data_IF_920179508729
#
_entry.id   IF_920179508729
#
_cell.length_a   1.000
_cell.length_b   1.000
_cell.length_c   1.000
_cell.angle_alpha   90.00
_cell.angle_beta   90.00
_cell.angle_gamma   90.00
#
_symmetry.space_group_name_H-M   'P 1'
#
loop_
_entity.id
_entity.type
_entity.pdbx_description
1 polymer ?
#
# COMPACT_ATOMS: atom_id res chain seq x y z
N UNK A 1 -39.53 -2.63 -14.45
CA UNK A 1 -41.18 -3.74 -14.29
C UNK A 1 -41.50 -3.45 -12.77
N UNK A 2 -41.17 -3.35 -11.59
CA UNK A 2 -42.00 -3.17 -10.33
C UNK A 2 -42.74 -2.19 -10.73
N UNK A 3 -42.65 -0.65 -11.17
CA UNK A 3 -42.76 0.61 -11.42
C UNK A 3 -44.24 0.26 -12.38
N UNK A 4 -44.22 -0.73 -13.49
CA UNK A 4 -45.21 -0.53 -14.28
C UNK A 4 -46.52 -1.74 -13.84
N UNK A 5 -45.62 -2.21 -13.42
CA UNK A 5 -46.84 -3.70 -12.24
C UNK A 5 -47.29 -3.01 -11.69
N UNK A 6 -46.82 -2.17 -10.60
CA UNK A 6 -47.40 -1.40 -10.09
C UNK A 6 -48.36 -0.30 -10.58
N UNK A 7 -47.91 0.36 -11.62
CA UNK A 7 -49.42 1.20 -12.22
C UNK A 7 -50.72 0.14 -12.72
N UNK A 8 -50.00 -0.71 -13.41
CA UNK A 8 -51.70 -1.77 -14.06
C UNK A 8 -52.28 -2.32 -12.52
N UNK A 9 -51.79 -2.73 -11.55
CA UNK A 9 -52.52 -3.20 -10.42
C UNK A 9 -52.66 -1.73 -10.03
N UNK A 10 -52.73 -0.32 -9.64
CA UNK A 10 -53.61 0.80 -9.71
C UNK A 10 -54.67 1.20 -10.28
N UNK A 11 -54.37 0.92 -11.74
CA UNK A 11 -55.00 1.11 -13.08
C UNK A 11 -56.44 -0.34 -12.77
N UNK A 12 -56.06 -1.35 -12.73
CA UNK A 12 -56.55 -2.13 -12.32
C UNK A 12 -57.77 -2.28 -10.81
N UNK A 13 -57.55 -1.89 -10.28
CA UNK A 13 -58.26 -1.14 -8.68
C UNK A 13 -59.04 -0.01 -8.88
N UNK A 14 -58.41 0.50 -9.81
CA UNK A 14 -59.22 2.66 -10.23
C UNK A 14 -60.53 1.86 -11.17
N UNK A 15 -60.10 1.07 -11.92
CA UNK A 15 -61.28 -0.20 -12.42
C UNK A 15 -62.56 -0.92 -11.75
N UNK A 16 -62.11 -1.26 -10.87
CA UNK A 16 -62.86 -2.17 -9.93
C UNK A 16 -63.84 -1.70 -9.41
N UNK A 17 -63.38 -0.46 -8.56
CA UNK A 17 -64.39 0.33 -7.64
C UNK A 17 -65.49 0.56 -8.48
N UNK A 18 -65.92 0.94 -9.66
CA UNK A 18 -66.94 1.60 -9.67
C UNK A 18 -68.07 0.16 -10.24
N UNK A 19 -67.33 -0.64 -10.50
CA UNK A 19 -67.99 -2.43 -10.60
C UNK A 19 -68.50 -2.47 -9.45
N UNK A 20 -67.95 -2.70 -8.18
CA UNK A 20 -68.18 -3.00 -7.24
C UNK A 20 -68.85 -2.28 -6.18
N UNK A 21 -68.65 -1.42 -6.02
CA UNK A 21 -69.53 -0.12 -5.26
C UNK A 21 -69.59 -0.83 -3.49
N UNK A 22 -67.97 -0.89 -3.53
CA UNK A 22 -68.10 -1.81 -1.77
C UNK A 22 -67.14 -0.75 -1.54
N UNK A 23 -67.49 -0.85 0.26
CA UNK A 23 -66.44 0.01 1.04
C UNK A 23 -65.16 -0.67 0.88
N UNK A 24 -64.75 -1.91 1.06
CA UNK A 24 -63.58 -2.41 0.44
C UNK A 24 -63.00 -2.03 -0.88
N UNK A 25 -63.42 -2.46 -2.14
CA UNK A 25 -62.77 -1.54 -3.16
C UNK A 25 -62.23 -0.23 -3.15
N UNK A 26 -63.16 0.75 -2.28
CA UNK A 26 -62.56 2.06 -1.89
C UNK A 26 -61.04 2.58 -0.81
N UNK A 27 -61.35 1.07 0.11
CA UNK A 27 -60.32 1.24 0.96
C UNK A 27 -59.09 0.71 0.25
N UNK A 28 -58.93 -0.28 -0.49
CA UNK A 28 -57.81 -1.10 -1.27
C UNK A 28 -57.23 0.31 -2.43
N UNK A 29 -58.25 0.29 -2.94
CA UNK A 29 -58.02 1.75 -4.07
C UNK A 29 -57.47 3.35 -3.21
N UNK A 30 -57.61 3.54 -2.13
CA UNK A 30 -57.27 4.19 -1.29
C UNK A 30 -56.23 3.54 -0.40
N UNK A 31 -55.40 2.86 -0.09
CA UNK A 31 -54.27 2.10 0.24
C UNK A 31 -53.21 2.29 -0.79
N UNK A 32 -53.31 1.83 -2.04
CA UNK A 32 -52.25 2.20 -3.02
C UNK A 32 -52.40 3.08 -3.43
N UNK A 33 -53.08 3.81 -3.42
CA UNK A 33 -52.94 5.62 -3.33
C UNK A 33 -51.52 6.06 -2.73
N UNK A 34 -51.93 6.10 -1.07
CA UNK A 34 -50.76 6.15 -0.35
C UNK A 34 -49.63 5.71 -0.24
N UNK A 35 -49.62 4.12 -0.37
CA UNK A 35 -48.72 3.24 -0.18
C UNK A 35 -47.76 4.35 -0.87
N UNK A 36 -47.39 4.65 -1.71
CA UNK A 36 -45.82 5.91 -2.48
C UNK A 36 -45.45 6.52 -1.69
N UNK A 37 -46.86 7.43 -1.20
CA UNK A 37 -46.04 8.52 -0.76
C UNK A 37 -45.71 8.40 1.05
N UNK A 38 -45.99 6.88 1.30
CA UNK A 38 -45.62 6.26 2.64
C UNK A 38 -44.06 6.25 2.47
N UNK A 39 -44.13 4.99 0.92
CA UNK A 39 -42.34 4.52 0.91
C UNK A 39 -41.77 5.70 0.59
N UNK A 40 -42.08 7.16 -0.22
CA UNK A 40 -41.13 8.28 -0.45
C UNK A 40 -41.03 8.55 0.75
N UNK A 41 -41.53 8.95 1.84
CA UNK A 41 -41.32 8.97 3.05
C UNK A 41 -40.22 8.39 4.24
N UNK A 42 -40.51 7.05 4.03
CA UNK A 42 -39.42 5.99 4.40
C UNK A 42 -38.08 6.33 3.78
N UNK A 43 -37.94 6.36 2.93
CA UNK A 43 -36.62 6.47 1.92
C UNK A 43 -35.85 7.71 2.30
N UNK A 44 -36.70 8.92 2.28
CA UNK A 44 -36.53 9.66 2.91
C UNK A 44 -35.80 9.83 4.31
N UNK A 45 -36.33 8.96 5.17
CA UNK A 45 -35.96 8.88 6.53
C UNK A 45 -34.86 8.60 6.21
N UNK A 46 -34.61 7.37 5.66
CA UNK A 46 -33.71 6.10 5.59
C UNK A 46 -32.66 7.05 4.94
N UNK A 47 -32.20 7.66 3.94
CA UNK A 47 -31.23 8.44 3.36
C UNK A 47 -30.32 9.52 4.07
N UNK A 48 -31.32 10.07 5.05
CA UNK A 48 -30.87 11.02 6.35
C UNK A 48 -30.34 10.21 7.21
N UNK A 49 -30.54 9.31 8.01
CA UNK A 49 -29.92 8.17 8.54
C UNK A 49 -28.96 6.98 7.73
N UNK A 50 -28.46 7.29 6.55
CA UNK A 50 -27.87 6.22 6.22
C UNK A 50 -26.32 6.67 5.83
N UNK A 51 -25.52 6.26 6.10
CA UNK A 51 -23.92 6.94 6.12
C UNK A 51 -22.81 5.46 5.55
N UNK A 52 -22.01 5.88 4.35
CA UNK A 52 -20.78 5.10 4.14
C UNK A 52 -19.48 5.90 4.54
N UNK A 53 -19.13 4.78 5.02
CA UNK A 53 -17.71 5.24 5.38
C UNK A 53 -16.50 3.90 5.09
N UNK A 54 -14.98 3.90 4.68
CA UNK A 54 -14.11 3.31 4.28
C UNK A 54 -13.21 3.00 5.88
N UNK A 55 -13.63 1.29 5.78
CA UNK A 55 -12.96 0.75 6.62
C UNK A 55 -11.36 0.51 6.27
N UNK A 56 -10.87 0.79 5.25
CA UNK A 56 -9.54 1.07 5.39
C UNK A 56 -9.52 1.96 4.42
N UNK A 57 -8.05 2.63 4.42
CA UNK A 57 -8.09 4.23 3.12
C UNK A 57 -6.78 3.94 2.35
N UNK A 58 -6.10 2.64 3.12
CA UNK A 58 -4.81 2.75 2.48
C UNK A 58 -4.63 0.40 2.30
N UNK A 59 -4.22 -0.13 1.77
CA UNK A 59 -4.25 -1.44 1.83
C UNK A 59 -3.08 -1.95 1.22
N UNK A 60 -2.19 -2.50 1.17
CA UNK A 60 -0.87 -3.21 0.62
C UNK A 60 -0.80 -4.51 0.40
N UNK A 61 -0.68 -4.93 -1.08
CA UNK A 61 -1.02 -6.50 -1.20
C UNK A 61 0.17 -6.86 -2.45
N UNK A 62 0.40 -7.92 -2.40
CA UNK A 62 1.34 -8.77 -2.58
C UNK A 62 0.71 -8.90 -4.47
N UNK A 63 1.69 -8.62 -5.10
CA UNK A 63 1.44 -9.20 -6.85
C UNK A 63 1.03 -10.36 -6.76
N UNK A 64 0.30 -10.74 -7.76
CA UNK A 64 -0.78 -11.95 -8.14
C UNK A 64 -1.54 -12.26 -6.75
N UNK A 65 -1.69 -11.58 -6.03
CA UNK A 65 -2.73 -11.46 -4.83
C UNK A 65 -4.01 -10.91 -5.03
N UNK A 66 -5.12 -11.49 -4.36
CA UNK A 66 -6.01 -10.88 -4.01
C UNK A 66 -6.08 -9.80 -2.75
N UNK A 67 -6.66 -8.80 -2.68
CA UNK A 67 -6.69 -7.69 -1.69
C UNK A 67 -8.09 -7.14 -1.96
N UNK A 68 -8.84 -7.25 -0.17
CA UNK A 68 -9.68 -6.71 -0.01
C UNK A 68 -10.06 -5.32 0.92
N UNK A 69 -10.68 -4.60 -0.27
CA UNK A 69 -10.84 -2.94 0.25
C UNK A 69 -12.21 -3.33 0.68
N UNK A 70 -12.81 -2.36 1.95
CA UNK A 70 -13.75 -2.84 3.17
C UNK A 70 -14.59 -1.54 2.97
N UNK A 71 -15.38 -1.57 2.29
CA UNK A 71 -16.88 0.03 2.68
C UNK A 71 -17.93 -0.14 3.62
N UNK A 72 -17.94 0.18 4.55
CA UNK A 72 -18.72 -0.02 5.71
C UNK A 72 -19.99 0.71 5.35
N UNK A 73 -21.03 0.21 5.68
CA UNK A 73 -22.53 0.63 4.75
C UNK A 73 -23.32 0.94 6.36
N UNK A 74 -23.61 1.93 6.95
CA UNK A 74 -24.59 1.73 8.28
C UNK A 74 -25.56 2.50 7.68
N UNK A 75 -26.46 1.84 8.25
CA UNK A 75 -28.07 2.08 8.44
C UNK A 75 -28.38 2.35 9.58
N UNK A 76 -28.21 3.61 10.77
CA UNK A 76 -28.97 3.86 11.89
C UNK A 76 -30.62 3.90 11.52
N UNK A 77 -31.24 4.01 10.76
CA UNK A 77 -33.05 4.14 10.79
C UNK A 77 -33.48 2.75 11.11
N UNK A 78 -34.69 2.85 11.31
CA UNK A 78 -35.62 1.82 11.76
C UNK A 78 -35.93 0.40 10.48
N UNK A 79 -35.70 1.31 9.27
CA UNK A 79 -36.53 0.48 8.13
C UNK A 79 -35.22 -0.55 7.70
N UNK A 80 -35.46 -1.48 6.89
CA UNK A 80 -33.78 -1.60 6.45
C UNK A 80 -34.12 -1.11 5.00
N UNK A 81 -33.33 -1.31 4.68
CA UNK A 81 -32.57 -1.31 2.81
C UNK A 81 -32.45 -2.81 2.33
N UNK A 82 -33.39 -3.28 1.63
CA UNK A 82 -33.82 -4.05 0.51
C UNK A 82 -32.31 -4.18 -0.36
N UNK A 83 -32.13 -2.95 -1.08
CA UNK A 83 -30.89 -2.56 -2.40
C UNK A 83 -30.29 -1.19 -2.30
N UNK A 84 -29.15 -1.67 -1.75
CA UNK A 84 -28.19 -0.61 -1.80
C UNK A 84 -27.13 -1.04 -2.82
N UNK A 85 -27.13 -0.24 -4.13
CA UNK A 85 -26.06 -0.30 -5.13
C UNK A 85 -24.86 0.62 -5.26
N UNK A 86 -24.02 -0.05 -4.95
CA UNK A 86 -22.44 0.91 -4.88
C UNK A 86 -21.96 0.72 -6.26
N UNK A 87 -21.47 1.91 -6.72
CA UNK A 87 -20.79 2.04 -8.30
C UNK A 87 -19.31 2.32 -8.08
N UNK A 88 -18.41 1.51 -8.10
CA UNK A 88 -17.06 1.81 -7.99
C UNK A 88 -16.34 2.07 -9.15
N UNK A 89 -15.38 2.96 -9.25
CA UNK A 89 -14.57 3.37 -10.03
C UNK A 89 -13.29 3.27 -9.67
N UNK A 90 -12.39 1.82 -10.55
CA UNK A 90 -11.00 1.47 -10.11
C UNK A 90 -9.90 2.19 -11.38
N UNK A 91 -8.87 2.67 -10.70
CA UNK A 91 -8.17 3.29 -11.91
C UNK A 91 -6.87 2.66 -11.49
N UNK A 92 -5.94 1.87 -12.41
CA UNK A 92 -4.61 1.46 -12.17
C UNK A 92 -3.66 2.51 -12.39
N UNK A 93 -2.50 3.37 -11.61
CA UNK A 93 -2.84 4.45 -12.40
C UNK A 93 -1.35 4.00 -13.25
N UNK A 94 -0.54 3.55 -12.88
CA UNK A 94 0.72 3.13 -14.20
C UNK A 94 -0.03 3.13 -15.76
N UNK A 95 -0.17 2.50 -16.05
CA UNK A 95 -1.80 2.24 -17.05
C UNK A 95 -2.88 3.56 -17.47
N UNK A 96 -3.48 4.28 -16.80
CA UNK A 96 -4.41 4.96 -16.58
C UNK A 96 -5.82 4.26 -16.85
N UNK A 97 -5.49 3.11 -16.48
CA UNK A 97 -7.19 1.96 -17.02
C UNK A 97 -7.89 2.00 -16.13
N UNK A 98 -9.33 2.03 -16.16
CA UNK A 98 -10.27 2.33 -15.78
C UNK A 98 -11.19 1.47 -15.80
N UNK A 99 -11.80 0.47 -14.59
CA UNK A 99 -13.00 -0.56 -14.67
C UNK A 99 -14.10 -0.02 -13.97
N UNK A 100 -14.84 -0.44 -13.63
CA UNK A 100 -16.34 -0.16 -13.31
C UNK A 100 -16.75 -1.57 -12.60
N UNK A 101 -16.87 -1.43 -11.23
CA UNK A 101 -17.39 -2.67 -10.74
C UNK A 101 -18.77 -2.32 -9.50
N UNK A 102 -19.81 -3.32 -9.80
CA UNK A 102 -21.25 -2.27 -9.08
C UNK A 102 -21.77 -3.95 -8.46
N UNK A 103 -21.49 -3.30 -7.05
CA UNK A 103 -21.78 -4.25 -5.92
C UNK A 103 -23.58 -4.22 -5.68
N UNK A 104 -24.32 -4.62 -5.40
CA UNK A 104 -25.83 -4.44 -4.10
C UNK A 104 -25.72 -5.35 -3.43
N UNK A 105 -26.26 -4.52 -2.11
CA UNK A 105 -25.88 -5.22 -0.59
C UNK A 105 -27.35 -4.63 -0.10
N UNK A 106 -28.03 -5.98 0.43
CA UNK A 106 -29.12 -5.62 1.36
C UNK A 106 -28.38 -5.00 2.94
N UNK A 107 -29.01 -3.87 3.74
CA UNK A 107 -28.51 -3.28 4.54
C UNK A 107 -29.41 -3.53 5.72
N UNK A 108 -29.48 -4.25 6.63
CA UNK A 108 -30.59 -4.37 7.86
C UNK A 108 -30.99 -3.06 8.50
N UNK A 109 -31.92 -3.37 8.93
CA UNK A 109 -32.16 -1.48 9.90
C UNK A 109 -31.48 -2.07 11.24
N UNK A 110 -30.78 -0.72 11.36
CA UNK A 110 -29.79 -0.55 12.99
C UNK A 110 -28.39 -1.39 12.76
N UNK A 111 -28.09 -1.85 11.40
CA UNK A 111 -27.33 -2.37 11.27
C UNK A 111 -25.47 -2.03 10.41
N UNK A 112 -24.76 -2.45 10.44
CA UNK A 112 -23.85 -2.06 9.59
C UNK A 112 -23.36 -3.44 8.71
N UNK A 113 -22.92 -3.39 7.13
CA UNK A 113 -23.12 -4.23 6.55
C UNK A 113 -21.54 -4.04 6.04
N UNK A 114 -20.21 -4.76 5.84
CA UNK A 114 -19.50 -4.51 5.51
C UNK A 114 -19.25 -5.01 4.01
N UNK A 115 -18.72 -3.82 2.80
CA UNK A 115 -19.14 -4.59 1.37
C UNK A 115 -17.60 -4.92 0.90
N UNK A 116 -16.97 -5.96 0.65
CA UNK A 116 -15.42 -6.14 0.10
C UNK A 116 -15.27 -6.30 -1.21
N UNK A 117 -14.52 -5.78 -1.52
CA UNK A 117 -14.19 -4.98 -2.85
C UNK A 117 -12.50 -6.14 -3.37
N UNK A 118 -12.77 -7.09 -3.76
CA UNK A 118 -11.72 -7.84 -3.99
C UNK A 118 -11.03 -6.81 -5.33
N UNK A 119 -9.47 -6.48 -5.54
CA UNK A 119 -8.67 -5.94 -6.16
C UNK A 119 -7.40 -6.99 -6.53
N UNK A 120 -7.29 -7.36 -7.54
CA UNK A 120 -6.06 -8.23 -7.92
C UNK A 120 -5.00 -7.51 -9.20
N UNK A 121 -4.27 -7.94 -9.34
CA UNK A 121 -3.38 -7.12 -10.55
C UNK A 121 -2.05 -7.90 -10.73
N UNK A 122 -1.94 -8.26 -11.98
CA UNK A 122 -0.67 -9.21 -12.75
C UNK A 122 0.69 -7.85 -12.49
N UNK A 123 0.76 -6.87 -12.25
CA UNK A 123 1.61 -5.65 -12.76
C UNK A 123 1.85 -4.84 -10.71
N UNK A 124 2.99 -4.10 -10.53
CA UNK A 124 2.98 -4.09 -9.31
C UNK A 124 2.49 -2.52 -9.52
N UNK A 125 1.96 -1.65 -8.92
CA UNK A 125 1.56 -0.14 -8.64
C UNK A 125 0.30 0.13 -7.30
N UNK A 126 -0.02 0.95 -8.09
CA UNK A 126 -1.01 1.80 -7.56
C UNK A 126 -2.60 1.79 -8.33
N UNK A 127 -3.17 1.23 -7.43
CA UNK A 127 -4.79 1.31 -7.65
C UNK A 127 -5.84 2.38 -6.92
N UNK A 128 -6.36 3.13 -7.87
CA UNK A 128 -7.10 4.22 -6.61
C UNK A 128 -8.70 3.91 -6.94
N UNK A 129 -9.56 3.30 -5.70
CA UNK A 129 -10.67 2.94 -5.57
C UNK A 129 -11.70 4.36 -5.16
N UNK A 130 -12.66 4.42 -6.37
CA UNK A 130 -13.29 5.98 -6.20
C UNK A 130 -14.48 5.62 -5.99
N UNK A 131 -15.80 5.69 -5.10
CA UNK A 131 -17.11 5.58 -5.17
C UNK A 131 -17.67 6.43 -5.47
N UNK A 132 -18.06 6.19 -6.72
CA UNK A 132 -19.05 6.90 -7.76
C UNK A 132 -20.14 7.88 -7.12
N UNK A 133 -21.08 6.32 -7.12
CA UNK A 133 -22.27 6.83 -6.22
C UNK A 133 -23.03 5.94 -5.41
N UNK A 134 -23.77 6.24 -4.66
CA UNK A 134 -24.58 5.00 -4.11
C UNK A 134 -25.75 5.19 -3.74
N UNK A 135 -26.67 4.09 -4.24
CA UNK A 135 -28.31 4.50 -4.79
C UNK A 135 -28.98 3.15 -3.67
N UNK A 136 -29.38 4.21 -2.75
CA UNK A 136 -30.79 3.57 -1.97
C UNK A 136 -31.97 3.58 -2.45
N UNK A 137 -32.44 2.45 -2.55
CA UNK A 137 -34.12 2.03 -2.77
C UNK A 137 -34.73 1.61 -1.89
N UNK A 138 -35.92 1.80 -2.00
CA UNK A 138 -37.15 1.76 -0.50
C UNK A 138 -37.12 0.02 -1.01
N UNK A 139 -37.99 -0.69 0.13
CA UNK A 139 -38.34 -1.88 0.29
C UNK A 139 -39.09 -2.39 -0.78
N UNK A 140 -40.10 -1.94 -2.00
CA UNK A 140 -40.60 -2.57 -3.17
C UNK A 140 -39.87 -2.06 -4.15
N UNK A 141 -38.55 -0.96 -4.05
CA UNK A 141 -38.07 -0.87 -5.19
C UNK A 141 -38.82 0.07 -6.60
N UNK A 142 -39.86 0.88 -5.53
CA UNK A 142 -40.56 1.93 -6.66
C UNK A 142 -39.78 3.28 -6.74
N UNK A 143 -38.98 3.31 -5.99
CA UNK A 143 -37.83 4.51 -5.81
C UNK A 143 -36.85 4.50 -5.10
N UNK A 144 -36.11 5.40 -5.83
CA UNK A 144 -34.55 5.12 -5.18
C UNK A 144 -34.12 6.58 -5.66
N UNK A 145 -33.09 6.73 -4.63
CA UNK A 145 -32.28 7.66 -4.02
C UNK A 145 -30.82 7.64 -4.30
N UNK A 146 -30.41 8.61 -5.11
CA UNK A 146 -28.32 8.66 -5.68
C UNK A 146 -28.09 9.54 -4.49
N UNK A 147 -26.95 9.02 -3.96
CA UNK A 147 -25.95 9.52 -2.75
C UNK A 147 -24.36 9.80 -3.57
N UNK A 148 -24.19 10.88 -3.74
CA UNK A 148 -22.93 11.29 -4.43
C UNK A 148 -21.66 11.69 -3.04
N UNK A 149 -20.96 10.52 -3.12
CA UNK A 149 -20.14 10.44 -2.02
C UNK A 149 -18.37 10.19 -2.20
N UNK A 150 -18.34 11.67 -2.75
CA UNK A 150 -17.01 12.27 -3.40
C UNK A 150 -15.58 12.20 -2.39
N UNK A 151 -15.81 11.54 -1.23
CA UNK A 151 -14.93 11.50 -0.51
C UNK A 151 -14.35 10.32 0.31
N UNK A 152 -15.25 9.13 -0.75
CA UNK A 152 -15.01 7.50 -0.60
C UNK A 152 -13.68 7.33 -1.73
N UNK A 153 -12.57 7.32 -1.19
CA UNK A 153 -11.74 6.76 -1.68
C UNK A 153 -10.84 5.60 -1.29
N UNK A 154 -10.01 4.65 -1.65
CA UNK A 154 -9.44 3.67 -1.22
C UNK A 154 -7.95 3.65 -1.84
N UNK A 155 -6.71 3.61 -1.47
CA UNK A 155 -5.52 3.26 -2.38
C UNK A 155 -5.12 2.28 -2.01
N UNK A 156 -5.12 1.14 -2.85
CA UNK A 156 -4.33 -0.30 -3.20
C UNK A 156 -2.78 -0.23 -3.39
N UNK A 157 -1.93 -0.26 -2.53
CA UNK A 157 -0.57 -0.85 -3.38
C UNK A 157 -0.13 -2.01 -3.24
N UNK A 158 0.07 -2.44 -4.73
CA UNK A 158 0.50 -3.47 -5.14
C UNK A 158 1.85 -3.91 -4.96
N UNK A 159 2.74 -4.43 -4.08
CA UNK A 159 3.73 -4.82 -4.22
C UNK A 159 4.69 -6.36 -5.01
N UNK A 160 5.56 -5.81 -5.35
CA UNK A 160 6.69 -7.35 -5.57
C UNK A 160 6.79 -8.37 -4.31
N UNK A 161 6.73 -9.33 -4.38
CA UNK A 161 6.81 -10.81 -3.66
C UNK A 161 8.55 -10.78 -3.73
N UNK A 162 9.35 -11.00 -2.17
CA UNK A 162 10.36 -11.31 -2.69
C UNK A 162 10.47 -12.53 -3.16
N UNK A 163 11.78 -12.79 -4.00
CA UNK A 163 12.43 -14.19 -4.99
C UNK A 163 13.62 -14.49 -4.56
N UNK A 164 13.68 -15.75 -4.58
CA UNK A 164 14.85 -16.35 -3.95
C UNK A 164 15.68 -16.48 -5.12
N UNK A 165 15.49 -16.36 -6.45
CA UNK A 165 16.26 -16.17 -7.69
C UNK A 165 17.27 -15.08 -7.56
N UNK A 166 17.40 -14.01 -6.32
CA UNK A 166 17.93 -13.26 -6.65
C UNK A 166 18.60 -13.07 -5.42
N UNK A 167 18.72 -14.17 -4.47
CA UNK A 167 19.80 -14.26 -3.66
C UNK A 167 20.57 -14.25 -4.01
N UNK A 168 21.26 -14.99 -4.97
CA UNK A 168 22.89 -14.77 -5.64
C UNK A 168 23.24 -13.71 -6.07
N UNK A 169 22.44 -13.07 -6.13
CA UNK A 169 23.16 -11.47 -6.84
C UNK A 169 23.34 -10.58 -5.68
N UNK A 170 22.39 -10.42 -4.31
CA UNK A 170 23.01 -10.25 -3.17
C UNK A 170 24.45 -10.67 -2.62
N UNK A 171 24.33 -12.07 -2.65
CA UNK A 171 26.21 -12.49 -2.25
C UNK A 171 26.85 -12.05 -3.58
N UNK A 172 26.45 -11.79 -4.35
CA UNK A 172 27.86 -11.27 -5.22
C UNK A 172 27.51 -9.31 -4.75
N UNK A 173 27.19 -9.10 -4.74
CA UNK A 173 27.00 -7.82 -3.70
C UNK A 173 27.89 -7.90 -2.30
N UNK A 174 27.34 -8.61 -1.67
CA UNK A 174 27.98 -8.93 -0.24
C UNK A 174 29.64 -9.07 -0.72
N UNK A 175 30.26 -9.60 -1.57
CA UNK A 175 31.51 -10.18 -2.08
C UNK A 175 32.23 -9.13 -2.40
N UNK A 176 31.55 -7.72 -3.33
CA UNK A 176 31.77 -6.72 -3.22
C UNK A 176 32.68 -5.78 -2.12
N UNK A 177 31.96 -5.60 -1.69
CA UNK A 177 31.84 -4.84 0.02
C UNK A 177 33.25 -5.51 0.30
N UNK A 178 33.40 -6.85 0.89
CA UNK A 178 34.52 -7.58 1.20
C UNK A 178 35.50 -7.19 0.52
N UNK A 179 35.58 -7.35 -0.80
CA UNK A 179 36.92 -6.79 -1.35
C UNK A 179 37.69 -5.35 -1.01
N UNK A 180 36.73 -4.51 -1.44
CA UNK A 180 36.71 -3.00 -1.08
C UNK A 180 37.08 -2.60 0.05
N UNK A 181 36.99 -3.33 1.56
CA UNK A 181 37.78 -3.59 2.52
C UNK A 181 39.45 -4.10 2.06
N UNK A 182 39.91 -4.45 1.49
CA UNK A 182 41.24 -4.97 1.39
C UNK A 182 41.93 -4.31 0.56
N UNK A 183 41.51 -3.54 -0.45
CA UNK A 183 42.48 -2.79 -0.99
C UNK A 183 42.55 -1.49 -0.84
N UNK A 184 41.77 -1.07 -0.16
CA UNK A 184 42.76 0.49 0.65
C UNK A 184 42.47 0.75 1.63
N UNK A 185 44.36 0.01 1.87
CA UNK A 185 45.26 0.37 2.44
C UNK A 185 45.68 1.57 3.40
N UNK A 186 44.19 2.71 3.40
CA UNK A 186 44.18 3.92 3.38
C UNK A 186 43.24 3.88 4.80
N UNK A 187 43.59 3.85 5.77
CA UNK A 187 42.65 4.14 7.12
C UNK A 187 41.53 4.99 6.94
N UNK A 188 39.94 5.12 7.19
CA UNK A 188 39.42 5.97 7.36
C UNK A 188 39.34 7.26 8.08
N UNK A 189 39.51 8.45 7.78
CA UNK A 189 40.03 9.57 8.78
C UNK A 189 39.03 10.22 9.54
N UNK A 190 37.90 9.86 9.35
CA UNK A 190 36.52 9.64 10.33
C UNK A 190 35.67 8.88 10.62
N UNK A 191 36.60 8.11 11.21
CA UNK A 191 35.87 7.01 12.04
C UNK A 191 35.51 7.51 13.23
N UNK A 192 34.26 7.23 14.06
CA UNK A 192 33.88 7.22 15.79
C UNK A 192 35.02 6.39 16.19
N UNK A 193 35.54 6.68 17.18
CA UNK A 193 36.29 5.34 18.16
C UNK A 193 35.28 4.36 18.04
N UNK A 194 35.68 3.14 17.63
CA UNK A 194 34.63 1.86 17.88
C UNK A 194 34.87 1.32 19.37
N UNK A 195 34.37 0.38 19.89
CA UNK A 195 34.09 -0.47 20.81
C UNK A 195 35.92 -1.00 20.80
N UNK A 196 36.73 -1.23 21.95
CA UNK A 196 37.62 -2.27 21.95
C UNK A 196 37.27 -3.56 21.99
N UNK A 197 37.61 -4.50 20.55
CA UNK A 197 37.39 -5.98 20.39
C UNK A 197 38.54 -6.44 21.14
N UNK A 198 39.56 -6.16 21.15
CA UNK A 198 40.77 -6.83 21.67
C UNK A 198 42.05 -6.13 22.25
N UNK A 199 43.43 -7.05 22.61
CA UNK A 199 44.58 -6.25 22.61
C UNK A 199 45.73 -6.99 22.45
N UNK A 200 46.44 -6.34 21.58
CA UNK A 200 47.81 -6.81 21.00
C UNK A 200 49.39 -6.01 21.29
N UNK A 201 50.33 -6.59 21.15
CA UNK A 201 51.33 -6.08 21.68
C UNK A 201 51.46 -4.51 20.24
N UNK A 202 52.35 -3.30 20.51
CA UNK A 202 52.85 -2.51 20.16
C UNK A 202 53.38 -2.43 18.90
N UNK A 203 53.22 -2.28 17.67
CA UNK A 203 53.73 -2.35 16.76
C UNK A 203 54.49 -0.99 16.00
N UNK A 204 55.94 -0.73 15.32
CA UNK A 204 56.18 0.24 14.59
C UNK A 204 55.14 1.11 13.86
N UNK A 205 53.87 2.19 14.12
CA UNK A 205 53.95 2.74 13.38
C UNK A 205 52.25 2.84 13.97
N UNK A 206 51.85 2.32 15.19
CA UNK A 206 50.81 2.42 15.63
C UNK A 206 50.64 3.89 16.54
N UNK A 207 49.39 4.34 16.78
CA UNK A 207 49.23 5.74 17.25
C UNK A 207 49.04 4.93 18.50
N UNK A 208 50.26 6.20 19.54
CA UNK A 208 50.46 5.99 20.94
C UNK A 208 48.82 6.77 21.36
N UNK A 209 48.28 7.27 21.34
CA UNK A 209 46.69 7.41 21.75
C UNK A 209 45.88 6.12 22.22
N UNK A 210 45.90 5.29 21.66
CA UNK A 210 45.44 4.12 21.47
C UNK A 210 46.30 2.82 22.56
N UNK A 211 47.50 3.39 23.58
CA UNK A 211 48.17 2.44 24.13
C UNK A 211 47.08 2.30 25.23
N UNK A 212 47.05 1.28 25.88
CA UNK A 212 46.52 0.80 27.25
C UNK A 212 47.29 1.07 28.30
N UNK A 213 47.75 1.71 28.79
CA UNK A 213 49.19 1.68 29.79
C UNK A 213 48.92 1.33 31.37
N UNK A 214 47.44 0.64 31.89
CA UNK A 214 47.71 -0.14 32.62
C UNK A 214 47.26 -1.71 32.66
N UNK A 215 47.30 -2.02 31.06
CA UNK A 215 47.64 -3.50 30.66
C UNK A 215 49.33 -3.28 30.27
N UNK A 216 49.84 -2.73 29.75
CA UNK A 216 51.37 -2.05 29.45
C UNK A 216 52.07 -2.41 31.21
N UNK A 217 51.92 -1.66 31.37
CA UNK A 217 52.54 -1.85 32.82
C UNK A 217 52.07 -3.31 34.13
N UNK A 218 51.56 -4.06 33.78
CA UNK A 218 51.00 -5.18 34.34
C UNK A 218 51.45 -6.23 33.44
N UNK A 219 51.77 -6.36 32.05
CA UNK A 219 53.04 -7.39 31.34
C UNK A 219 54.39 -7.09 31.09
N UNK A 220 54.59 -6.07 31.15
CA UNK A 220 56.08 -5.48 30.79
C UNK A 220 56.21 -5.31 29.38
N UNK A 221 55.01 -5.24 28.65
CA UNK A 221 55.23 -4.90 27.33
C UNK A 221 53.89 -3.97 27.19
N UNK A 222 54.40 -3.43 25.51
CA UNK A 222 53.61 -2.35 25.08
C UNK A 222 52.41 -2.86 24.79
N UNK A 223 51.39 -2.54 25.38
CA UNK A 223 49.96 -2.92 24.96
C UNK A 223 49.19 -2.15 24.03
N UNK A 224 48.43 -2.30 22.69
CA UNK A 224 47.73 -1.33 22.42
C UNK A 224 46.26 -1.83 21.91
N UNK A 225 45.58 -0.97 22.37
CA UNK A 225 43.54 -1.30 22.25
C UNK A 225 43.56 -1.37 20.46
N UNK A 226 43.10 -2.56 20.24
CA UNK A 226 42.31 -3.06 19.06
C UNK A 226 41.03 -2.51 19.06
N UNK A 227 40.44 -1.63 18.49
CA UNK A 227 39.45 -1.02 17.90
C UNK A 227 38.84 -2.03 17.25
N UNK A 228 37.25 -2.42 17.05
CA UNK A 228 36.26 -2.84 16.06
C UNK A 228 36.20 -1.65 15.37
N UNK A 229 36.48 -1.65 13.80
CA UNK A 229 36.07 -0.96 13.00
C UNK A 229 34.51 -1.68 12.59
N UNK A 230 33.34 -1.42 12.96
CA UNK A 230 32.27 -1.10 13.08
C UNK A 230 32.21 -0.86 11.46
N UNK A 231 33.07 -1.20 9.97
CA UNK A 231 32.43 -0.58 9.06
C UNK A 231 31.45 -1.82 8.79
N UNK A 232 30.11 -1.19 9.14
CA UNK A 232 28.96 -1.79 7.92
C UNK A 232 29.01 -1.28 6.76
N UNK A 233 29.36 -1.65 5.82
CA UNK A 233 29.62 -1.55 4.76
C UNK A 233 28.37 -1.20 4.29
N UNK A 234 27.70 0.32 3.47
CA UNK A 234 26.88 1.21 3.41
C UNK A 234 26.23 0.61 1.75
N UNK A 235 25.37 0.18 1.76
CA UNK A 235 24.62 -0.78 0.33
C UNK A 235 23.64 -0.02 -0.29
N UNK A 236 23.38 1.14 -1.24
CA UNK A 236 22.96 2.03 -2.34
C UNK A 236 22.43 0.68 -3.14
N UNK A 237 21.37 0.48 -3.01
CA UNK A 237 20.10 -0.06 -4.10
C UNK A 237 19.83 0.79 -5.29
N UNK A 238 20.38 1.06 -6.31
CA UNK A 238 19.52 1.45 -7.42
C UNK A 238 19.18 1.38 -8.69
N UNK A 239 18.03 1.40 -9.54
CA UNK A 239 17.52 0.76 -10.25
C UNK A 239 16.79 2.18 -11.51
N UNK A 240 16.78 1.44 -12.85
CA UNK A 240 15.97 2.95 -13.46
C UNK A 240 14.49 1.88 -13.43
N UNK A 241 13.79 2.48 -12.83
CA UNK A 241 11.84 2.60 -12.75
C UNK A 241 11.08 3.24 -14.29
N UNK A 242 11.89 3.78 -14.94
CA UNK A 242 11.42 4.69 -16.03
C UNK A 242 10.63 4.06 -17.04
N UNK A 243 11.02 2.53 -17.53
CA UNK A 243 10.67 1.95 -18.71
C UNK A 243 9.13 1.69 -18.47
N UNK A 244 9.13 2.44 -19.88
CA UNK A 244 7.60 2.10 -20.07
C UNK A 244 6.83 0.71 -20.27
N UNK A 245 7.92 -0.23 -20.13
CA UNK A 245 7.08 -2.00 -20.33
C UNK A 245 6.88 -2.25 -18.58
N UNK A 246 5.88 -2.50 -18.51
CA UNK A 246 5.29 -2.84 -16.96
C UNK A 246 5.97 -4.38 -16.33
N UNK A 247 6.09 -5.33 -17.09
CA UNK A 247 6.60 -6.59 -17.11
C UNK A 247 8.11 -6.37 -16.89
N UNK A 248 8.71 -5.08 -17.74
CA UNK A 248 10.46 -5.02 -17.08
C UNK A 248 9.99 -4.32 -15.87
N UNK A 249 9.74 -3.64 -15.14
CA UNK A 249 9.10 -2.67 -14.41
C UNK A 249 9.05 -3.61 -13.17
N UNK A 250 8.31 -4.33 -13.37
CA UNK A 250 7.81 -5.15 -12.33
C UNK A 250 8.73 -6.13 -11.87
N UNK A 251 9.59 -6.95 -12.94
CA UNK A 251 10.82 -7.46 -12.72
C UNK A 251 12.27 -6.91 -11.77
N UNK A 252 12.38 -5.69 -12.24
CA UNK A 252 13.60 -4.54 -11.88
C UNK A 252 13.08 -4.38 -10.34
N UNK A 253 12.08 -4.36 -9.95
CA UNK A 253 11.09 -3.80 -8.72
C UNK A 253 11.47 -4.93 -7.67
N UNK A 254 10.88 -6.32 -8.47
CA UNK A 254 11.00 -7.44 -7.56
C UNK A 254 12.63 -8.20 -7.37
N UNK A 255 13.29 -7.39 -8.56
CA UNK A 255 14.87 -7.47 -7.93
C UNK A 255 15.28 -6.88 -6.92
N UNK A 256 15.17 -5.68 -6.98
CA UNK A 256 15.52 -4.32 -6.33
C UNK A 256 15.03 -5.08 -4.94
N UNK A 257 14.10 -5.40 -4.60
CA UNK A 257 13.21 -5.31 -2.92
C UNK A 257 13.85 -6.84 -2.19
N UNK A 258 13.87 -8.07 -3.36
CA UNK A 258 14.59 -9.21 -2.71
C UNK A 258 16.10 -8.91 -2.65
N UNK A 259 17.19 -8.40 -3.51
CA UNK A 259 18.30 -7.78 -2.67
C UNK A 259 18.15 -7.10 -1.86
N UNK A 260 17.75 -5.96 -1.51
CA UNK A 260 17.29 -5.43 -0.22
C UNK A 260 17.14 -6.09 1.18
N UNK A 261 16.21 -7.20 0.46
CA UNK A 261 15.63 -8.39 2.07
C UNK A 261 17.25 -9.35 2.29
N UNK A 262 17.93 -9.66 1.14
CA UNK A 262 19.07 -10.37 1.51
C UNK A 262 20.00 -10.02 2.12
N UNK A 263 20.48 -8.86 1.28
CA UNK A 263 21.42 -8.12 1.75
C UNK A 263 21.33 -7.64 3.43
N UNK A 264 20.15 -7.21 3.78
CA UNK A 264 20.02 -6.96 4.86
C UNK A 264 20.05 -8.04 6.02
N UNK A 265 19.25 -9.57 5.85
CA UNK A 265 19.33 -10.45 6.36
C UNK A 265 21.36 -11.35 6.50
N UNK A 266 22.06 -10.36 5.39
CA UNK A 266 23.41 -10.40 5.50
C UNK A 266 24.03 -9.82 6.78
N UNK A 267 23.45 -9.29 7.48
CA UNK A 267 23.53 -7.93 8.14
C UNK A 267 24.60 -6.50 8.09
N UNK A 268 23.95 -6.56 6.41
CA UNK A 268 24.63 -5.19 5.76
C UNK A 268 23.67 -3.74 5.67
N UNK A 269 24.03 -2.58 6.08
CA UNK A 269 23.20 -1.75 5.58
C UNK A 269 22.61 -1.42 4.71
N UNK A 270 21.43 -1.35 4.52
CA UNK A 270 20.96 -1.42 3.33
C UNK A 270 20.22 0.23 2.76
N UNK A 271 20.18 0.51 1.73
CA UNK A 271 19.62 1.56 1.10
C UNK A 271 18.82 1.36 -0.10
N UNK A 272 17.82 2.08 -0.40
CA UNK A 272 17.18 1.70 -1.81
C UNK A 272 16.98 3.59 -2.12
N UNK A 273 17.92 4.09 -3.54
CA UNK A 273 17.64 4.92 -4.42
C UNK A 273 16.39 5.14 -4.42
N UNK A 274 15.53 6.35 -3.63
CA UNK A 274 13.95 6.99 -4.28
C UNK A 274 14.34 8.14 -4.57
N UNK A 275 13.10 8.90 -5.41
CA UNK A 275 12.88 10.33 -5.27
C UNK A 275 13.07 11.43 -4.21
N UNK A 276 13.85 12.13 -4.55
CA UNK A 276 13.80 12.79 -3.17
C UNK A 276 13.04 14.16 -2.79
N UNK A 277 11.74 13.66 -2.84
CA UNK A 277 10.58 14.27 -2.03
C UNK A 277 9.56 12.97 -1.75
N UNK A 278 10.22 11.73 -1.77
CA UNK A 278 9.66 10.66 -0.64
C UNK A 278 9.28 10.96 0.66
N UNK A 279 8.17 10.38 1.01
CA UNK A 279 8.54 10.63 2.86
C UNK A 279 9.36 9.32 3.18
N UNK A 280 10.52 9.26 2.79
CA UNK A 280 11.06 7.68 3.93
C UNK A 280 12.31 7.99 5.14
N UNK A 281 12.30 7.75 5.84
CA UNK A 281 13.83 7.96 6.45
C UNK A 281 14.61 7.37 5.31
N UNK A 282 15.74 8.36 5.80
CA UNK A 282 17.12 8.02 4.86
C UNK A 282 18.25 9.62 5.00
N UNK A 283 19.14 8.72 3.76
CA UNK A 283 20.17 10.05 3.68
C UNK A 283 19.99 10.85 2.15
N UNK A 284 19.73 12.13 2.62
CA UNK A 284 19.91 13.49 1.11
C UNK A 284 21.02 12.75 0.10
N UNK A 285 20.94 12.49 -1.01
CA UNK A 285 21.84 12.78 -2.12
C UNK A 285 21.48 13.74 -2.92
N UNK A 286 22.35 14.32 -4.02
CA UNK A 286 22.51 15.10 -5.15
C UNK A 286 21.23 14.54 -6.28
N UNK A 287 20.97 13.75 -6.39
CA UNK A 287 20.14 13.81 -7.21
C UNK A 287 18.54 12.48 -6.73
N UNK A 288 18.67 12.57 -5.01
CA UNK A 288 17.79 11.31 -4.92
C UNK A 288 17.62 11.29 -2.94
N UNK A 289 16.93 10.44 -2.69
CA UNK A 289 17.12 10.21 -1.46
C UNK A 289 17.23 8.41 -1.18
N UNK A 290 18.28 8.60 -0.71
CA UNK A 290 18.87 6.89 -0.08
C UNK A 290 17.78 6.54 1.10
N UNK A 291 16.70 5.55 0.74
CA UNK A 291 16.22 5.61 1.92
C UNK A 291 16.68 3.91 2.70
N UNK A 292 16.63 4.33 3.78
CA UNK A 292 17.19 2.86 4.78
C UNK A 292 16.12 1.43 4.48
N UNK A 293 16.74 0.93 4.38
CA UNK A 293 16.12 -0.66 4.76
C UNK A 293 16.32 -1.45 6.10
N UNK A 294 15.02 -1.41 6.81
CA UNK A 294 15.89 -1.83 8.23
C UNK A 294 15.01 -3.47 8.85
N UNK A 295 13.92 -3.06 8.26
CA UNK A 295 12.67 -4.09 9.35
C UNK A 295 11.49 -4.32 8.02
N UNK A 296 10.48 -5.17 8.16
CA UNK A 296 9.35 -5.19 7.24
C UNK A 296 8.68 -3.91 7.22
N UNK A 297 8.23 -2.92 8.26
CA UNK A 297 7.93 -1.66 7.72
C UNK A 297 8.12 -0.64 6.62
N UNK A 298 9.44 -0.64 6.83
CA UNK A 298 10.68 -0.32 5.54
C UNK A 298 10.32 -1.02 4.49
N UNK A 299 10.38 -2.24 4.14
CA UNK A 299 10.09 -3.04 3.49
C UNK A 299 8.34 -2.47 2.43
N UNK A 300 7.75 -2.20 3.63
CA UNK A 300 6.06 -2.08 2.34
C UNK A 300 6.49 -0.54 2.20
N UNK A 301 7.24 0.46 2.90
CA UNK A 301 7.18 1.80 2.83
C UNK A 301 8.11 2.35 1.57
N UNK A 302 9.20 1.36 1.23
CA UNK A 302 9.94 1.56 0.29
C UNK A 302 8.61 1.02 -1.00
N UNK A 303 8.32 0.23 -0.94
CA UNK A 303 7.87 -0.73 -2.31
C UNK A 303 6.85 -0.06 -2.35
N UNK A 304 6.18 0.68 -1.48
CA UNK A 304 4.83 1.72 -2.32
C UNK A 304 5.34 2.85 -3.14
N UNK A 305 6.25 3.38 -2.64
CA UNK A 305 6.60 4.99 -3.12
C UNK A 305 7.93 4.08 -4.19
N UNK A 306 8.23 2.98 -4.42
CA UNK A 306 8.68 2.64 -5.70
C UNK A 306 8.15 2.13 -7.00
N UNK A 307 7.27 1.78 -6.39
CA UNK A 307 5.74 1.28 -7.12
C UNK A 307 5.22 2.52 -8.02
N UNK A 308 5.33 3.81 -7.15
CA UNK A 308 4.85 4.51 -7.81
C UNK A 308 5.43 5.42 -8.46
N UNK A 309 6.52 5.51 -8.57
CA UNK A 309 7.82 6.77 -9.40
C UNK A 309 8.01 5.68 -10.56
N UNK A 310 8.58 6.77 -11.35
CA UNK A 310 9.27 6.77 -12.72
C UNK A 310 10.27 7.33 -12.68
N UNK A 311 11.76 6.54 -11.45
CA UNK A 311 12.69 7.25 -10.77
C UNK A 311 13.67 6.71 -11.91
N UNK A 312 14.77 7.46 -12.64
CA UNK A 312 15.85 7.13 -12.96
C UNK A 312 17.20 6.20 -12.16
N UNK A 313 16.79 6.51 -10.81
CA UNK A 313 18.13 5.85 -10.18
C UNK A 313 18.90 7.71 -9.77
N UNK A 314 19.78 6.62 -9.08
CA UNK A 314 21.16 7.59 -8.39
C UNK A 314 22.46 7.12 -9.18
N UNK A 315 23.19 7.79 -9.86
CA UNK A 315 24.08 7.75 -10.73
C UNK A 315 25.35 7.98 -9.86
N UNK A 316 25.44 8.19 -8.58
CA UNK A 316 26.65 8.61 -7.69
C UNK A 316 26.12 9.22 -6.35
N UNK A 317 26.61 8.00 -5.27
CA UNK A 317 26.43 9.06 -3.80
C UNK A 317 27.53 8.57 -2.84
N UNK A 318 28.03 9.48 -2.21
CA UNK A 318 29.77 9.40 -1.50
C UNK A 318 29.62 8.63 -0.37
N UNK A 319 30.14 7.43 0.27
CA UNK A 319 30.14 6.79 1.28
C UNK A 319 28.95 5.79 0.89
N UNK A 320 28.54 5.06 -0.35
CA UNK A 320 28.00 3.65 -0.29
C UNK A 320 28.52 3.25 -1.17
N UNK A 321 28.72 2.02 -1.20
CA UNK A 321 28.94 0.75 -2.15
C UNK A 321 27.50 0.83 -3.11
N UNK A 322 27.73 1.08 -4.72
CA UNK A 322 26.72 1.42 -6.08
C UNK A 322 26.52 0.17 -5.98
N UNK A 323 25.13 -0.36 -5.91
CA UNK A 323 24.78 -1.77 -6.23
C UNK A 323 23.75 -1.18 -7.85
N UNK A 324 24.25 -1.44 -8.99
CA UNK A 324 23.15 -0.91 -9.88
C UNK A 324 22.62 -2.57 -10.10
N UNK A 325 20.91 -2.16 -9.45
CA UNK A 325 20.26 -4.18 -9.83
C UNK A 325 19.24 -3.67 -11.59
N UNK A 326 19.58 -2.74 -12.12
CA UNK A 326 19.07 -2.73 -13.33
C UNK A 326 20.02 -3.70 -14.41
N UNK A 327 21.50 -3.75 -14.16
CA UNK A 327 22.08 -4.52 -15.07
C UNK A 327 22.15 -5.83 -14.38
N UNK A 328 22.13 -6.72 -15.60
CA UNK A 328 22.59 -7.83 -15.33
C UNK A 328 24.13 -8.26 -15.02
N UNK A 329 24.23 -9.24 -14.08
CA UNK A 329 25.50 -9.44 -14.07
C UNK A 329 25.61 -10.44 -14.91
N UNK A 330 27.10 -10.10 -15.69
CA UNK A 330 27.65 -10.24 -17.11
C UNK A 330 28.38 -11.80 -16.27
#
# INVERSE_FOLDING_TARGET
>A
MIKLLYLILLAAAALFWPLYKGDVAFLLLAALIILPFLLAAQLAVTVRMFSAENENDHVTVFRNSEGEVGIKLINRSIFPLSCVKIRLRTVFMPTGEVSFHTVTVPVPARSSECVSVNVSSEHCGRTDIFVEYIRVSDIMGLFSWTLYRKKLSAAVHIIPRISEKFSALAEYFLSLGGEAEGESGEKPKNGTPGDVCGFREFAPGDRLSLMHYKLSARFDKDIVKVLSVNNSSKYLLTADLSHGDLTVRDEVLCRLMSCAYYLNAGGAEVYAAVPAHSQCDGIYTENGLAAQYSDDASYFALAEVLCESSFEGISEAYGFIMCDVGKEAE
#
